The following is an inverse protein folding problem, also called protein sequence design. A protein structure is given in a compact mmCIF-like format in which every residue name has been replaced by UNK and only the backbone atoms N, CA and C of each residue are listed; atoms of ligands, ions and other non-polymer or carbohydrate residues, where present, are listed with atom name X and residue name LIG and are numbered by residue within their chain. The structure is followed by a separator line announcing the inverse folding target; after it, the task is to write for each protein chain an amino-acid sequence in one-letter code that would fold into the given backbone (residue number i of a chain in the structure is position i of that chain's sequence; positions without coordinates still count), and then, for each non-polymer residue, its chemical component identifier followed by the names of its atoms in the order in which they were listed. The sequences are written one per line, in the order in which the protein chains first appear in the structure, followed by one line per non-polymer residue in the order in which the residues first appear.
data_IF_422205643224
#
_entry.id   IF_422205643224
#
_cell.length_a   1.000
_cell.length_b   1.000
_cell.length_c   1.000
_cell.angle_alpha   90.00
_cell.angle_beta   90.00
_cell.angle_gamma   90.00
#
_symmetry.space_group_name_H-M   'P 1'
#
loop_
_entity.id
_entity.type
_entity.pdbx_description
1 polymer ?
#
# COMPACT_ATOMS: atom_id res chain seq x y z
N UNK A 1 -9.11 -22.28 18.00
CA UNK A 1 -8.38 -21.28 17.78
C UNK A 1 -6.92 -20.71 17.71
N UNK A 2 -6.48 -21.48 19.10
CA UNK A 2 -5.09 -21.86 19.07
C UNK A 2 -4.01 -22.21 17.98
N UNK A 3 -4.57 -23.02 18.04
CA UNK A 3 -4.00 -24.73 16.90
C UNK A 3 -3.66 -23.61 15.47
N UNK A 4 -4.51 -22.61 14.60
CA UNK A 4 -4.35 -22.33 13.91
C UNK A 4 -3.25 -20.87 13.99
N UNK A 5 -3.29 -20.49 14.91
CA UNK A 5 -2.01 -19.28 15.15
C UNK A 5 -0.76 -20.20 15.12
N UNK A 6 -0.83 -21.27 16.13
CA UNK A 6 0.71 -22.05 15.61
C UNK A 6 1.03 -22.46 14.58
N UNK A 7 0.10 -22.67 13.74
CA UNK A 7 0.30 -23.25 12.52
C UNK A 7 0.70 -21.95 11.51
N UNK A 8 -0.04 -20.82 11.81
CA UNK A 8 0.64 -20.14 10.95
C UNK A 8 1.67 -19.25 11.52
N UNK A 9 2.29 -19.42 12.53
CA UNK A 9 3.33 -19.22 13.28
C UNK A 9 5.06 -19.45 12.46
N UNK A 10 4.12 -21.33 13.05
CA UNK A 10 5.33 -22.41 12.28
C UNK A 10 5.28 -21.71 10.27
N UNK A 11 4.37 -21.79 9.95
CA UNK A 11 4.47 -21.42 8.48
C UNK A 11 4.97 -19.99 8.20
N UNK A 12 4.63 -19.25 8.88
CA UNK A 12 5.46 -17.76 8.90
C UNK A 12 7.31 -18.04 9.63
N UNK A 13 7.51 -18.67 10.28
CA UNK A 13 9.15 -18.84 10.68
C UNK A 13 9.73 -19.95 9.50
N UNK A 14 9.04 -20.43 8.70
CA UNK A 14 9.21 -21.52 7.41
C UNK A 14 9.52 -20.39 6.55
N UNK A 15 8.75 -19.51 5.89
CA UNK A 15 8.50 -18.36 5.29
C UNK A 15 9.82 -17.71 5.41
N UNK A 16 10.39 -17.01 6.75
CA UNK A 16 11.03 -16.16 7.39
C UNK A 16 12.67 -17.30 6.78
N UNK A 17 12.30 -18.11 6.56
CA UNK A 17 13.70 -19.16 7.16
C UNK A 17 13.93 -19.39 5.70
N UNK A 18 13.04 -19.66 4.03
CA UNK A 18 13.27 -19.28 3.16
C UNK A 18 13.35 -17.88 2.34
N UNK A 19 13.17 -16.84 2.84
CA UNK A 19 13.49 -15.15 2.83
C UNK A 19 14.61 -15.65 2.96
N UNK A 20 15.61 -15.74 4.21
CA UNK A 20 16.74 -15.35 4.84
C UNK A 20 17.73 -16.23 3.37
N UNK A 21 17.21 -17.17 3.32
CA UNK A 21 18.07 -18.66 2.49
C UNK A 21 18.04 -17.78 0.88
N UNK A 22 17.02 -17.79 0.40
CA UNK A 22 17.00 -17.32 -1.01
C UNK A 22 16.91 -15.80 -1.12
N UNK A 23 16.06 -15.09 -0.41
CA UNK A 23 16.09 -13.74 -0.34
C UNK A 23 17.15 -12.75 -0.64
N UNK A 24 18.62 -12.94 -0.49
CA UNK A 24 19.64 -12.54 -0.89
C UNK A 24 19.63 -12.99 -2.69
N UNK A 25 19.50 -14.20 -2.60
CA UNK A 25 19.53 -14.78 -4.33
C UNK A 25 18.85 -14.15 -4.91
N UNK A 26 16.79 -14.03 -4.90
CA UNK A 26 16.27 -13.09 -5.73
C UNK A 26 16.31 -11.44 -5.49
N UNK A 27 17.01 -11.10 -4.18
CA UNK A 27 17.29 -9.70 -4.67
C UNK A 27 18.44 -9.16 -4.98
N UNK A 28 19.12 -10.17 -5.63
CA UNK A 28 20.94 -9.65 -6.63
C UNK A 28 20.06 -9.85 -7.47
N UNK A 29 19.29 -10.72 -8.27
CA UNK A 29 18.90 -11.47 -9.44
C UNK A 29 18.26 -10.06 -9.81
N UNK A 30 16.96 -9.34 -9.02
CA UNK A 30 16.54 -8.48 -9.42
C UNK A 30 17.16 -7.18 -9.52
N UNK A 31 18.43 -6.91 -8.73
CA UNK A 31 19.41 -6.09 -8.69
C UNK A 31 19.68 -5.98 -10.23
N UNK A 32 20.14 -7.09 -10.94
CA UNK A 32 20.57 -7.38 -11.77
C UNK A 32 19.88 -7.01 -13.04
N UNK A 33 18.55 -7.91 -12.63
CA UNK A 33 17.44 -7.39 -14.17
C UNK A 33 17.18 -6.23 -14.01
N UNK A 34 17.17 -4.99 -12.77
CA UNK A 34 17.12 -4.19 -13.10
C UNK A 34 18.13 -2.42 -13.28
N UNK A 35 19.22 -3.36 -13.12
CA UNK A 35 20.88 -2.32 -13.71
C UNK A 35 20.58 -1.24 -14.31
N UNK A 36 19.28 -1.35 -15.14
CA UNK A 36 18.79 0.04 -16.35
C UNK A 36 18.56 1.24 -15.11
N UNK A 37 17.74 0.92 -14.13
CA UNK A 37 16.91 1.94 -13.64
C UNK A 37 18.28 2.43 -12.29
N UNK A 38 19.18 1.75 -11.74
CA UNK A 38 20.21 1.91 -10.59
C UNK A 38 20.96 2.74 -11.28
N UNK A 39 21.18 4.29 -10.66
CA UNK A 39 22.21 5.02 -11.27
C UNK A 39 23.48 5.65 -10.38
N UNK A 40 24.25 4.80 -11.02
CA UNK A 40 25.90 4.84 -10.40
C UNK A 40 26.46 5.86 -10.83
N UNK A 41 27.42 6.39 -9.75
CA UNK A 41 27.61 6.32 -8.25
C UNK A 41 26.35 6.84 -7.37
N UNK A 42 25.59 5.65 -6.46
CA UNK A 42 25.19 6.02 -5.14
C UNK A 42 25.91 7.10 -4.19
N UNK A 43 26.04 8.43 -4.94
CA UNK A 43 26.34 9.35 -3.84
C UNK A 43 25.14 10.06 -3.53
N UNK A 44 25.66 10.68 -2.13
CA UNK A 44 24.64 11.06 -1.36
C UNK A 44 24.06 12.58 -2.02
N UNK A 45 24.79 13.36 -2.72
CA UNK A 45 24.06 14.41 -3.36
C UNK A 45 23.24 13.87 -4.62
N UNK A 46 23.50 12.75 -5.45
CA UNK A 46 22.86 12.30 -6.12
C UNK A 46 21.32 11.58 -5.97
N UNK A 47 21.56 10.94 -4.81
CA UNK A 47 20.14 10.43 -4.11
C UNK A 47 18.85 11.73 -3.61
N UNK A 48 19.88 12.56 -2.92
CA UNK A 48 18.84 13.70 -2.51
C UNK A 48 18.05 14.38 -3.67
N UNK A 49 19.24 14.70 -4.91
CA UNK A 49 18.59 15.37 -6.17
C UNK A 49 17.57 14.07 -6.93
N UNK A 50 17.57 12.84 -7.00
CA UNK A 50 16.71 11.48 -7.62
C UNK A 50 15.21 11.51 -6.22
N UNK A 51 15.41 12.02 -5.07
CA UNK A 51 14.60 12.31 -4.53
C UNK A 51 13.74 13.35 -4.38
N UNK A 52 14.57 14.78 -4.49
CA UNK A 52 13.73 16.19 -4.79
C UNK A 52 12.97 16.05 -6.19
N UNK A 53 13.33 14.80 -7.08
CA UNK A 53 12.83 14.95 -8.57
C UNK A 53 11.13 14.23 -8.60
N UNK A 54 11.61 12.88 -7.63
CA UNK A 54 10.72 11.79 -7.26
C UNK A 54 9.63 12.77 -6.66
N UNK A 55 9.54 13.64 -5.95
CA UNK A 55 9.04 14.64 -4.85
C UNK A 55 7.98 15.55 -5.67
N UNK A 56 8.72 16.21 -6.43
CA UNK A 56 8.08 17.10 -7.66
C UNK A 56 7.27 16.90 -8.48
N UNK A 57 7.93 15.42 -9.12
CA UNK A 57 7.14 14.71 -10.57
C UNK A 57 5.91 14.06 -9.73
N UNK A 58 5.91 13.80 -8.28
CA UNK A 58 4.82 13.04 -7.85
C UNK A 58 3.57 14.73 -7.30
N UNK A 59 4.27 15.34 -6.96
CA UNK A 59 3.50 16.73 -6.60
C UNK A 59 2.88 17.30 -7.48
N UNK A 60 3.87 17.04 -8.80
CA UNK A 60 3.02 17.58 -10.63
C UNK A 60 1.92 16.33 -10.90
N UNK A 61 1.93 15.49 -10.28
CA UNK A 61 0.71 14.56 -10.96
C UNK A 61 -0.23 14.42 -10.35
N UNK A 62 -0.15 15.25 -9.14
CA UNK A 62 -1.29 15.13 -7.91
C UNK A 62 -2.96 16.16 -8.53
N UNK A 63 -2.93 17.34 -9.55
CA UNK A 63 -3.81 17.63 -10.35
C UNK A 63 -4.21 16.63 -11.43
N UNK A 64 -3.68 15.77 -12.24
CA UNK A 64 -4.13 14.61 -13.10
C UNK A 64 -4.55 14.20 -12.12
N UNK A 65 -4.10 13.22 -11.01
CA UNK A 65 -4.92 12.45 -10.32
C UNK A 65 -6.50 12.91 -9.54
N UNK A 66 -6.84 13.92 -9.37
CA UNK A 66 -7.33 14.99 -8.74
C UNK A 66 -8.67 15.04 -9.83
N UNK A 67 -8.22 15.57 -10.88
CA UNK A 67 -9.50 15.39 -12.44
C UNK A 67 -9.47 13.93 -12.60
N UNK A 68 -8.75 12.87 -12.28
CA UNK A 68 -9.28 11.46 -12.61
C UNK A 68 -10.35 11.13 -11.26
N UNK A 69 -10.32 11.40 -10.04
CA UNK A 69 -11.13 11.41 -9.36
C UNK A 69 -12.33 11.81 -9.49
N UNK A 70 -12.68 13.14 -9.89
CA UNK A 70 -13.59 14.01 -9.58
C UNK A 70 -14.81 13.40 -10.57
N UNK A 71 -13.84 12.33 -11.89
CA UNK A 71 -14.47 11.98 -12.74
C UNK A 71 -15.07 10.66 -11.95
N UNK A 72 -14.68 9.97 -11.34
CA UNK A 72 -14.92 8.94 -10.73
C UNK A 72 -16.00 9.21 -9.65
N UNK A 73 -15.71 9.90 -9.00
CA UNK A 73 -16.72 10.92 -7.57
C UNK A 73 -18.18 11.59 -8.59
N UNK A 74 -18.26 11.91 -10.26
CA UNK A 74 -19.16 12.05 -10.45
C UNK A 74 -19.74 10.81 -11.62
N UNK A 75 -19.11 9.72 -11.94
CA UNK A 75 -19.50 8.61 -12.13
C UNK A 75 -20.84 7.94 -10.99
N UNK A 76 -20.14 7.85 -9.45
CA UNK A 76 -20.24 7.41 -8.82
C UNK A 76 -22.04 8.39 -8.22
N UNK A 77 -22.05 9.44 -8.52
CA UNK A 77 -23.01 10.16 -8.09
C UNK A 77 -23.60 10.00 -9.22
N UNK A 78 -23.78 9.74 -10.44
CA UNK A 78 -24.82 9.71 -11.21
C UNK A 78 -25.77 8.06 -11.02
N UNK A 79 -24.59 7.04 -10.49
CA UNK A 79 -24.98 5.85 -10.14
C UNK A 79 -26.02 6.47 -9.10
N UNK A 80 -25.52 6.84 -8.01
CA UNK A 80 -26.68 7.03 -6.79
C UNK A 80 -27.87 7.47 -7.20
N UNK A 81 -27.69 8.61 -8.22
CA UNK A 81 -28.65 9.33 -8.89
C UNK A 81 -30.10 8.20 -9.07
N UNK A 82 -29.59 7.29 -10.12
CA UNK A 82 -30.33 6.28 -10.76
C UNK A 82 -30.20 5.01 -9.66
N UNK A 83 -30.57 5.25 -8.17
CA UNK A 83 -30.69 4.16 -7.02
C UNK A 83 -31.68 2.87 -7.09
N UNK A 84 -32.48 3.05 -8.28
CA UNK A 84 -33.44 1.84 -8.50
C UNK A 84 -32.87 0.76 -9.53
N UNK A 85 -31.42 1.18 -10.25
CA UNK A 85 -30.56 0.02 -10.66
C UNK A 85 -29.98 -0.54 -10.53
N UNK A 86 -29.49 -0.14 -9.25
CA UNK A 86 -28.00 -0.59 -8.10
C UNK A 86 -28.16 -1.87 -8.08
N UNK A 87 -27.37 -3.07 -8.95
CA UNK A 87 -27.07 -3.88 -8.17
C UNK A 87 -26.37 -4.27 -6.95
N UNK A 88 -26.81 -5.28 -6.48
CA UNK A 88 -26.45 -5.50 -5.04
C UNK A 88 -24.83 -5.77 -4.48
N UNK A 89 -24.31 -6.37 -5.94
CA UNK A 89 -22.94 -6.31 -6.42
C UNK A 89 -21.59 -5.12 -5.95
N UNK A 90 -22.24 -3.91 -6.47
CA UNK A 90 -21.87 -3.06 -6.62
C UNK A 90 -21.68 -2.35 -5.37
N UNK A 91 -22.90 -2.31 -4.16
CA UNK A 91 -22.87 -1.90 -2.96
C UNK A 91 -22.08 -2.83 -2.06
N UNK A 92 -21.87 -4.22 -2.23
CA UNK A 92 -20.71 -5.18 -1.89
C UNK A 92 -19.65 -4.99 -1.82
N UNK A 93 -19.41 -4.60 -3.17
CA UNK A 93 -17.48 -3.71 -3.15
C UNK A 93 -17.43 -2.56 -2.66
N UNK A 94 -18.58 -1.25 -2.64
CA UNK A 94 -18.32 -0.41 -1.85
C UNK A 94 -17.73 -0.38 -0.24
N UNK A 95 -19.10 -1.51 -0.20
CA UNK A 95 -18.58 -1.59 1.63
C UNK A 95 -17.24 -2.85 1.76
N UNK A 96 -16.61 -2.96 1.05
CA UNK A 96 -15.42 -4.09 1.37
C UNK A 96 -14.27 -2.88 0.79
N UNK A 97 -14.62 -1.95 -0.07
CA UNK A 97 -13.57 -1.04 -0.17
C UNK A 97 -13.38 -0.19 1.11
N UNK A 98 -14.57 0.43 1.87
CA UNK A 98 -14.69 1.15 3.25
C UNK A 98 -14.38 0.98 3.94
N UNK A 99 -14.39 -0.78 4.40
CA UNK A 99 -13.50 -1.50 5.11
C UNK A 99 -12.37 -1.48 5.13
N UNK A 100 -12.05 -1.54 3.96
CA UNK A 100 -10.06 -1.88 3.65
C UNK A 100 -9.79 -0.22 4.23
N UNK A 101 -10.65 0.10 3.38
CA UNK A 101 -9.62 1.93 3.91
C UNK A 101 -9.82 2.56 5.78
N UNK A 102 -11.38 1.96 5.89
CA UNK A 102 -11.25 1.98 7.98
C UNK A 102 -10.22 1.15 8.58
N UNK A 103 -9.78 -0.11 7.85
CA UNK A 103 -8.77 -0.86 8.58
C UNK A 103 -7.18 0.05 8.26
N UNK A 104 -7.14 0.52 6.98
CA UNK A 104 -5.78 1.29 7.09
C UNK A 104 -5.55 2.48 7.56
N UNK A 105 -6.72 3.40 8.36
CA UNK A 105 -6.84 4.03 9.16
C UNK A 105 -6.43 3.96 10.55
N UNK A 106 -7.39 2.93 10.82
CA UNK A 106 -6.56 2.23 12.24
C UNK A 106 -5.02 1.66 12.08
N UNK A 107 -4.87 1.04 10.92
CA UNK A 107 -3.30 0.64 11.13
C UNK A 107 -2.27 1.80 10.43
N UNK A 108 -2.96 2.90 10.51
CA UNK A 108 -2.19 4.02 10.40
C UNK A 108 -2.31 5.08 11.65
N UNK A 109 -3.29 4.82 12.21
CA UNK A 109 -3.71 5.12 13.91
C UNK A 109 -2.15 4.54 14.73
N UNK A 110 -2.09 3.15 14.51
CA UNK A 110 -1.48 2.33 15.46
C UNK A 110 0.24 2.78 15.46
N UNK A 111 0.39 3.24 14.00
CA UNK A 111 2.07 3.88 13.22
C UNK A 111 1.94 4.49 13.86
N UNK A 112 0.92 5.48 13.96
CA UNK A 112 1.27 7.03 14.65
C UNK A 112 1.56 7.06 15.72
N UNK A 113 0.44 5.95 16.86
CA UNK A 113 0.97 6.03 18.41
C UNK A 113 2.14 5.19 18.74
N UNK A 114 2.82 5.12 18.28
CA UNK A 114 4.13 4.07 18.08
C UNK A 114 4.24 2.56 18.17
N UNK A 115 3.21 1.98 17.71
CA UNK A 115 2.95 0.57 17.45
C UNK A 115 2.58 -0.07 18.83
N UNK A 116 1.82 0.94 19.66
CA UNK A 116 1.02 0.45 20.75
C UNK A 116 -0.36 0.21 20.23
N UNK A 117 -0.47 -1.32 20.07
CA UNK A 117 -2.01 -1.88 19.90
C UNK A 117 -2.92 -1.60 20.82
N UNK A 118 -2.69 -1.47 22.41
CA UNK A 118 -4.02 -1.38 22.80
C UNK A 118 -3.71 -0.41 23.84
N UNK A 119 -4.69 1.27 23.28
CA UNK A 119 -5.24 1.73 24.34
C UNK A 119 -3.79 3.06 23.72
N UNK A 120 -4.51 4.42 24.40
CA UNK A 120 -4.07 5.69 24.59
C UNK A 120 -3.26 5.56 26.13
N UNK A 121 -1.76 5.37 26.19
CA UNK A 121 -1.37 5.31 27.50
C UNK A 121 -1.70 6.86 27.98
N UNK A 122 -2.45 6.56 29.57
CA UNK A 122 -2.99 7.63 30.26
C UNK A 122 -2.07 7.72 30.89
#
# INVERSE_FOLDING_TARGET
MASKLLQLQSKACQATKFVTQHGTTYYKQLLEQNKQYIQEPPTVEKCNLLAKQLLYTRLASIPGRRDAFWKEVDYVKNLWKNRQDLKVEDAGIAALFGLECFAWFCAGEIVGRGFTFTGYYV
#
